data_IF_688977241229
#
_entry.id   IF_688977241229
#
_cell.length_a   1.000
_cell.length_b   1.000
_cell.length_c   1.000
_cell.angle_alpha   90.00
_cell.angle_beta   90.00
_cell.angle_gamma   90.00
#
_symmetry.space_group_name_H-M   'P 1'
#
loop_
_entity.id
_entity.type
_entity.pdbx_description
1 polymer ?
#
# COMPACT_ATOMS: atom_id res chain seq x y z
N UNK A 1 -3.02 -3.34 -17.31
CA UNK A 1 -2.21 -2.74 -16.41
C UNK A 1 -2.62 -3.25 -14.88
N UNK A 2 -1.60 -3.60 -14.26
CA UNK A 2 -2.36 -4.01 -13.31
C UNK A 2 -2.22 -2.80 -11.75
N UNK A 3 -3.32 -2.82 -11.55
CA UNK A 3 -3.72 -2.05 -10.31
C UNK A 3 -3.66 -2.80 -9.25
N UNK A 4 -2.53 -2.43 -8.89
CA UNK A 4 -2.45 -2.50 -6.90
C UNK A 4 -3.33 -1.35 -6.01
N UNK A 5 -4.57 -1.84 -6.42
CA UNK A 5 -5.60 -1.53 -5.71
C UNK A 5 -5.59 -1.49 -4.07
N UNK A 6 -5.30 -0.54 -3.84
CA UNK A 6 -5.49 -0.47 -2.15
C UNK A 6 -6.58 -1.42 -1.37
N UNK A 7 -6.17 -2.27 -0.63
CA UNK A 7 -6.57 -3.70 -0.39
C UNK A 7 -7.05 -3.33 1.35
N UNK A 8 -8.24 -3.58 2.25
CA UNK A 8 -8.15 -3.24 3.50
C UNK A 8 -7.17 -4.54 3.95
N UNK A 9 -7.01 -3.90 5.18
CA UNK A 9 -5.54 -4.79 5.89
C UNK A 9 -4.64 -5.04 5.04
N UNK A 10 -4.35 -4.47 4.48
CA UNK A 10 -2.46 -4.46 3.47
C UNK A 10 -1.97 -3.32 4.57
N UNK A 11 -0.34 -3.48 5.05
CA UNK A 11 -0.06 -2.72 5.52
C UNK A 11 1.03 -2.08 4.25
N UNK A 12 1.18 -1.24 4.42
CA UNK A 12 1.96 -0.26 3.62
C UNK A 12 3.01 0.66 5.21
N UNK A 13 3.84 0.71 3.97
CA UNK A 13 5.35 1.36 4.83
C UNK A 13 4.87 3.19 3.97
N UNK A 14 5.40 4.04 5.08
CA UNK A 14 4.90 5.43 4.54
C UNK A 14 6.40 5.95 5.05
N UNK A 15 7.54 6.38 4.55
CA UNK A 15 8.40 7.25 4.99
C UNK A 15 9.30 5.73 6.18
N UNK A 16 9.44 5.93 7.30
CA UNK A 16 9.88 5.18 8.19
C UNK A 16 8.59 4.33 8.85
N UNK A 17 7.69 4.57 8.70
CA UNK A 17 6.44 4.53 9.93
C UNK A 17 5.61 3.61 8.88
N UNK A 18 5.26 2.31 9.80
CA UNK A 18 4.02 1.37 9.59
C UNK A 18 2.70 1.89 9.38
N UNK A 19 1.89 1.56 8.28
CA UNK A 19 0.79 1.66 8.55
C UNK A 19 -0.16 0.61 7.88
N UNK A 20 -1.11 0.12 8.87
CA UNK A 20 -2.02 -0.94 7.85
C UNK A 20 -3.69 0.11 7.58
N UNK A 21 -3.96 -0.42 6.51
CA UNK A 21 -5.03 -0.09 5.70
C UNK A 21 -6.48 -0.52 6.40
N UNK A 22 -6.94 0.37 7.41
CA UNK A 22 -7.98 -0.36 7.99
C UNK A 22 -9.60 -0.12 7.86
N UNK A 23 -9.82 0.44 6.89
CA UNK A 23 -11.34 0.41 6.14
C UNK A 23 -11.25 1.59 4.76
N UNK A 24 -12.07 1.67 4.44
CA UNK A 24 -12.75 2.83 3.46
C UNK A 24 -13.41 3.59 3.93
N UNK A 25 -13.60 4.90 4.59
CA UNK A 25 -15.02 5.81 4.66
C UNK A 25 -15.71 6.33 4.26
N UNK A 26 -15.00 6.66 3.17
CA UNK A 26 -15.82 7.46 2.01
C UNK A 26 -15.15 7.35 0.93
N UNK A 27 -15.86 7.37 -0.48
CA UNK A 27 -15.22 6.50 -1.67
C UNK A 27 -13.98 7.32 -2.42
N UNK A 28 -13.34 7.96 -1.76
CA UNK A 28 -12.27 8.21 -1.88
C UNK A 28 -10.77 8.28 -0.56
N UNK A 29 -11.65 8.15 0.61
CA UNK A 29 -10.71 8.09 1.60
C UNK A 29 -10.35 6.82 2.09
N UNK A 30 -9.04 6.22 2.71
CA UNK A 30 -8.64 5.20 3.43
C UNK A 30 -8.66 5.72 5.13
N UNK A 31 -8.79 5.38 5.73
CA UNK A 31 -8.36 5.00 7.08
C UNK A 31 -7.52 3.95 7.60
N UNK A 32 -5.83 4.78 7.99
CA UNK A 32 -4.29 4.02 7.98
C UNK A 32 -4.66 4.49 9.62
N UNK A 33 -3.96 3.02 9.64
CA UNK A 33 -3.67 2.94 11.64
C UNK A 33 -1.82 2.69 11.71
N UNK A 34 -1.43 3.36 11.93
CA UNK A 34 0.08 2.98 12.23
C UNK A 34 0.27 2.31 13.18
N UNK A 35 1.08 1.58 12.92
CA UNK A 35 1.49 0.12 13.69
C UNK A 35 1.81 0.38 15.27
N UNK A 36 2.86 1.30 15.04
CA UNK A 36 3.70 1.72 16.36
C UNK A 36 2.70 2.96 17.21
N UNK A 37 2.08 3.20 17.11
CA UNK A 37 1.17 4.09 17.80
C UNK A 37 0.12 3.85 18.20
N UNK A 38 -0.72 3.26 17.51
CA UNK A 38 -1.98 3.14 17.28
C UNK A 38 -2.69 4.10 16.71
N UNK A 39 -2.53 5.43 16.32
CA UNK A 39 -2.82 6.45 15.71
C UNK A 39 -3.21 6.35 14.28
N UNK A 40 -4.62 6.68 14.33
CA UNK A 40 -5.37 6.62 13.02
C UNK A 40 -5.57 8.04 12.54
N UNK A 41 -4.94 7.89 10.89
CA UNK A 41 -5.00 8.90 9.79
C UNK A 41 -5.74 8.37 8.99
N UNK A 42 -6.27 9.82 7.99
CA UNK A 42 -7.19 9.73 7.07
C UNK A 42 -6.04 10.49 5.77
N UNK A 43 -6.01 9.34 4.69
CA UNK A 43 -5.71 10.08 3.36
C UNK A 43 -6.85 9.41 2.48
N UNK A 44 -6.41 10.49 1.26
CA UNK A 44 -7.53 10.10 -0.18
C UNK A 44 -6.60 9.44 -0.65
N UNK A 45 -7.23 8.54 -1.58
CA UNK A 45 -6.62 7.58 -2.60
C UNK A 45 -5.77 8.46 -3.33
N UNK A 46 -5.74 9.90 -3.79
CA UNK A 46 -4.93 10.40 -4.68
C UNK A 46 -3.82 10.52 -4.44
N UNK A 47 -3.87 11.28 -2.63
CA UNK A 47 -2.85 11.55 -1.83
C UNK A 47 -1.99 9.96 -1.42
N UNK A 48 -2.38 9.24 -1.32
CA UNK A 48 -1.82 7.89 -1.56
C UNK A 48 -1.01 7.42 -2.75
N UNK A 49 -1.95 7.95 -3.99
CA UNK A 49 -1.55 7.87 -4.85
C UNK A 49 -0.20 9.03 -5.62
N UNK A 50 -0.10 9.57 -4.86
CA UNK A 50 0.93 11.08 -4.79
C UNK A 50 2.34 9.86 -3.93
N UNK A 51 2.41 9.85 -2.80
CA UNK A 51 2.94 9.44 -2.09
C UNK A 51 3.96 8.02 -2.54
N UNK A 52 2.93 7.52 -3.12
CA UNK A 52 3.67 6.02 -4.12
C UNK A 52 4.42 6.74 -5.11
N UNK A 53 3.64 7.62 -5.89
CA UNK A 53 4.53 8.08 -7.55
C UNK A 53 6.16 8.61 -6.99
N UNK A 54 5.59 9.45 -5.91
CA UNK A 54 6.73 9.84 -4.98
C UNK A 54 7.97 8.75 -4.32
N UNK A 55 7.96 7.70 -4.58
CA UNK A 55 8.71 6.47 -3.76
C UNK A 55 8.91 6.64 -2.33
N UNK A 56 8.05 7.08 -1.76
CA UNK A 56 7.76 7.02 -0.36
C UNK A 56 6.82 6.70 0.69
N UNK A 57 5.80 5.70 -0.40
CA UNK A 57 4.82 4.95 -0.19
C UNK A 57 5.85 3.09 -0.38
N UNK A 58 5.33 2.16 -0.17
CA UNK A 58 6.08 1.09 -0.56
C UNK A 58 4.67 -0.41 0.53
N UNK A 59 4.96 -1.17 -0.48
CA UNK A 59 3.87 -2.18 0.08
C UNK A 59 4.87 -3.17 0.98
N UNK A 60 4.71 -3.39 2.01
CA UNK A 60 5.46 -4.56 2.91
C UNK A 60 5.03 -5.92 2.68
N UNK A 61 4.17 -6.30 1.95
CA UNK A 61 3.60 -7.53 1.77
C UNK A 61 3.03 -7.87 0.43
N UNK A 62 3.57 -7.64 -0.23
CA UNK A 62 3.15 -8.87 -1.14
C UNK A 62 4.17 -9.92 -1.56
N UNK A 63 3.97 -10.79 -0.48
CA UNK A 63 4.82 -12.21 -0.93
C UNK A 63 4.64 -12.53 -2.25
N UNK A 64 5.30 -11.90 -3.16
CA UNK A 64 5.66 -12.74 -4.81
C UNK A 64 5.83 -13.78 -4.33
N UNK A 65 4.88 -15.05 -4.83
CA UNK A 65 5.63 -15.87 -4.96
C UNK A 65 5.64 -15.78 -7.10
N UNK A 66 7.09 -14.76 -7.05
CA UNK A 66 7.10 -14.62 -7.97
C UNK A 66 7.85 -16.09 -8.62
N UNK A 67 7.24 -16.90 -9.08
CA UNK A 67 7.53 -17.93 -10.20
C UNK A 67 8.38 -17.44 -11.15
N UNK A 68 9.53 -17.46 -10.85
CA UNK A 68 10.97 -17.07 -11.97
C UNK A 68 10.61 -17.86 -12.96
N UNK A 69 9.21 -18.28 -13.97
CA UNK A 69 9.33 -18.76 -15.10
C UNK A 69 10.13 -18.36 -16.20
N UNK A 70 11.62 -17.67 -16.56
CA UNK A 70 12.30 -17.12 -17.12
C UNK A 70 12.13 -18.22 -18.44
N UNK A 71 11.21 -18.47 -19.39
CA UNK A 71 11.41 -19.14 -20.55
C UNK A 71 12.30 -17.87 -21.31
N UNK A 72 13.49 -18.06 -21.29
CA UNK A 72 14.29 -17.70 -22.19
C UNK A 72 14.02 -18.95 -23.70
N UNK A 73 14.71 -18.15 -24.45
CA UNK A 73 14.26 -19.27 -26.10
C UNK A 73 13.70 -18.39 -27.16
N UNK A 74 13.94 -17.16 -28.34
CA UNK A 74 14.88 -17.34 -29.40
C UNK A 74 14.42 -17.87 -30.10
#
# INVERSE_FOLDING_TARGET
MGTSSFQKNIEIKIDENTYKLKRKILNDIWQLEEVKTNKIIEKTVNELQQIYTEGKLTFSNYKTNLNNNEKKCS
#
